data_IF_590447106169
#
_entry.id   IF_590447106169
#
_cell.length_a   1.000
_cell.length_b   1.000
_cell.length_c   1.000
_cell.angle_alpha   90.00
_cell.angle_beta   90.00
_cell.angle_gamma   90.00
#
_symmetry.space_group_name_H-M   'P 1'
#
loop_
_entity.id
_entity.type
_entity.pdbx_description
1 polymer ?
#
# COMPACT_ATOMS: atom_id res chain seq x y z
N UNK A 1 40.30 -31.43 -5.65
CA UNK A 1 38.56 -31.48 -5.74
C UNK A 1 38.51 -31.27 -6.92
N UNK A 2 37.45 -31.92 -7.17
CA UNK A 2 36.11 -31.33 -8.32
C UNK A 2 35.23 -30.86 -7.99
N UNK A 3 35.00 -29.92 -7.68
CA UNK A 3 33.16 -29.47 -7.21
C UNK A 3 32.57 -29.43 -8.74
N UNK A 4 31.64 -30.75 -8.26
CA UNK A 4 30.56 -30.80 -9.24
C UNK A 4 29.20 -30.20 -8.66
N UNK A 5 28.67 -29.07 -9.83
CA UNK A 5 27.69 -28.47 -9.57
C UNK A 5 26.69 -29.30 -10.07
N UNK A 6 25.66 -29.93 -9.72
CA UNK A 6 24.79 -30.95 -10.01
C UNK A 6 23.85 -29.84 -10.05
N UNK A 7 22.95 -29.32 -11.29
CA UNK A 7 21.57 -28.93 -11.12
C UNK A 7 21.02 -29.56 -10.16
N UNK A 8 20.39 -29.07 -9.26
CA UNK A 8 19.14 -29.32 -8.38
C UNK A 8 17.92 -28.90 -9.70
N UNK A 9 17.62 -29.58 -10.56
CA UNK A 9 16.17 -30.43 -10.88
C UNK A 9 15.30 -29.88 -9.84
N UNK A 10 14.12 -29.02 -9.60
CA UNK A 10 12.94 -29.19 -8.86
C UNK A 10 12.56 -29.64 -9.46
N UNK A 11 11.43 -30.96 -9.53
CA UNK A 11 10.31 -31.68 -9.99
C UNK A 11 9.10 -30.79 -9.83
N UNK A 12 8.21 -30.90 -10.72
CA UNK A 12 7.54 -29.71 -10.61
C UNK A 12 6.36 -30.95 -9.44
N UNK A 13 5.97 -29.95 -8.48
CA UNK A 13 5.84 -30.31 -7.63
C UNK A 13 4.20 -29.45 -6.85
N UNK A 14 3.22 -29.70 -7.50
CA UNK A 14 1.90 -28.80 -7.22
C UNK A 14 1.63 -28.20 -5.72
N UNK A 15 1.93 -29.09 -5.00
CA UNK A 15 2.05 -28.27 -3.59
C UNK A 15 3.68 -27.70 -3.07
N UNK A 16 4.28 -27.13 -4.10
CA UNK A 16 5.48 -26.43 -3.71
C UNK A 16 5.24 -24.51 -3.68
N UNK A 17 5.61 -24.60 -2.33
CA UNK A 17 5.07 -23.03 -1.97
C UNK A 17 5.98 -22.01 -2.70
N UNK A 18 5.45 -20.94 -4.14
CA UNK A 18 5.74 -20.10 -4.67
C UNK A 18 5.63 -19.02 -3.72
N UNK A 19 6.89 -18.34 -3.89
CA UNK A 19 6.81 -16.80 -3.15
C UNK A 19 6.41 -15.67 -4.59
N UNK A 20 5.28 -15.67 -4.65
CA UNK A 20 4.68 -14.43 -5.52
C UNK A 20 5.07 -13.06 -4.70
N UNK A 21 4.72 -12.73 -3.53
CA UNK A 21 4.73 -11.39 -3.01
C UNK A 21 5.99 -11.17 -1.98
N UNK A 22 6.66 -10.40 -1.76
CA UNK A 22 7.33 -10.48 -0.92
C UNK A 22 6.76 -9.28 0.24
N UNK A 23 6.33 -10.11 1.72
CA UNK A 23 5.94 -9.03 2.52
C UNK A 23 6.57 -7.87 3.42
N UNK A 24 8.23 -8.38 3.12
CA UNK A 24 8.85 -7.77 4.20
C UNK A 24 9.73 -6.45 3.71
N UNK A 25 10.09 -5.58 3.90
CA UNK A 25 10.74 -4.27 3.82
C UNK A 25 11.67 -4.25 4.92
N UNK A 26 13.02 -2.92 4.77
CA UNK A 26 14.36 -3.17 5.93
C UNK A 26 13.66 -2.00 6.25
N UNK A 27 13.01 -0.83 5.68
CA UNK A 27 12.29 0.35 6.17
C UNK A 27 11.23 -0.55 6.47
N UNK A 28 10.49 0.10 8.13
CA UNK A 28 9.01 -0.13 8.22
C UNK A 28 8.52 0.82 9.11
N UNK A 29 7.08 1.47 8.29
CA UNK A 29 7.03 1.95 9.63
C UNK A 29 5.34 1.14 10.37
N UNK A 30 5.53 1.07 11.05
CA UNK A 30 4.37 0.18 12.51
C UNK A 30 3.69 1.77 13.19
N UNK A 31 2.91 1.16 13.26
CA UNK A 31 2.09 2.42 14.21
C UNK A 31 1.62 1.48 15.21
N UNK A 32 2.04 1.77 16.55
CA UNK A 32 1.31 1.19 17.74
C UNK A 32 0.01 0.81 17.43
N UNK A 33 -0.61 -0.49 18.39
CA UNK A 33 -1.97 -1.00 18.38
C UNK A 33 -2.41 0.12 19.54
N UNK A 34 -3.84 0.87 19.31
CA UNK A 34 -4.06 1.74 20.54
C UNK A 34 -5.09 0.60 21.59
N UNK A 35 -4.92 0.66 22.51
CA UNK A 35 -5.36 -0.28 23.78
C UNK A 35 -6.84 -0.16 23.24
N UNK A 36 -7.64 1.24 23.23
CA UNK A 36 -8.98 1.43 23.03
C UNK A 36 -9.96 1.26 21.93
N UNK A 37 -9.29 1.96 21.19
CA UNK A 37 -9.79 1.58 19.20
C UNK A 37 -8.71 1.29 18.61
N UNK A 38 -9.45 -0.37 18.08
CA UNK A 38 -8.37 -1.26 17.58
C UNK A 38 -8.89 -1.04 16.45
N UNK A 39 -9.19 -0.10 15.88
CA UNK A 39 -8.88 0.29 14.49
C UNK A 39 -8.02 1.62 14.18
N UNK A 40 -7.87 2.15 14.92
CA UNK A 40 -7.07 3.35 15.37
C UNK A 40 -5.38 3.09 14.66
N UNK A 41 -5.01 2.88 13.15
CA UNK A 41 -3.77 2.98 12.88
C UNK A 41 -2.79 4.36 12.58
N UNK A 42 -2.00 4.53 12.57
CA UNK A 42 -0.95 5.35 11.80
C UNK A 42 -1.91 5.54 10.25
N UNK A 43 -1.67 7.13 9.86
CA UNK A 43 -1.51 7.56 8.67
C UNK A 43 -0.94 8.20 8.49
N UNK A 44 -0.52 8.26 6.38
CA UNK A 44 0.46 9.53 5.91
C UNK A 44 -0.48 10.21 4.94
N UNK A 45 -0.47 11.39 5.15
CA UNK A 45 -0.82 12.70 4.01
C UNK A 45 0.26 13.60 3.35
N UNK A 46 0.33 13.62 1.78
CA UNK A 46 0.60 14.48 1.13
C UNK A 46 -0.54 15.91 1.36
N UNK A 47 -0.24 16.59 1.25
CA UNK A 47 -1.74 18.05 1.76
C UNK A 47 -1.22 19.05 1.73
N UNK A 48 -1.77 19.36 0.06
CA UNK A 48 -1.89 20.38 -0.53
C UNK A 48 -0.30 21.03 -1.26
N UNK A 49 0.07 19.93 -1.73
CA UNK A 49 1.73 19.83 -2.24
C UNK A 49 1.68 20.04 -3.93
N UNK A 50 0.95 20.87 -4.36
CA UNK A 50 0.81 21.41 -6.07
C UNK A 50 2.69 21.43 -6.07
N UNK A 51 2.45 20.65 -7.70
CA UNK A 51 3.69 20.75 -7.90
C UNK A 51 5.26 20.31 -7.50
N UNK A 52 4.92 19.85 -6.38
CA UNK A 52 6.09 19.18 -5.49
C UNK A 52 6.29 17.79 -5.75
N UNK A 53 7.05 17.34 -5.93
CA UNK A 53 7.17 15.59 -6.44
C UNK A 53 7.32 14.75 -5.08
N UNK A 54 6.82 13.88 -4.69
CA UNK A 54 7.04 12.83 -3.51
C UNK A 54 7.11 11.50 -3.97
N UNK A 55 8.14 11.48 -3.05
CA UNK A 55 8.43 9.89 -3.34
C UNK A 55 8.71 8.97 -2.36
N UNK A 56 7.78 8.01 -2.12
CA UNK A 56 7.65 6.78 -1.04
C UNK A 56 8.29 5.22 -1.79
N UNK A 57 9.52 4.18 -1.63
CA UNK A 57 9.78 3.67 -2.57
C UNK A 57 10.31 2.32 -1.45
N UNK A 58 10.06 1.46 -1.12
CA UNK A 58 10.49 0.34 -0.94
C UNK A 58 10.49 0.26 1.06
N UNK A 59 9.35 0.93 1.48
CA UNK A 59 8.99 0.93 2.59
C UNK A 59 7.90 0.14 3.47
N UNK A 60 7.86 -0.79 4.29
CA UNK A 60 6.86 -1.67 4.63
C UNK A 60 5.63 -0.43 5.70
N UNK A 61 4.48 -0.51 6.04
CA UNK A 61 3.79 0.36 6.35
C UNK A 61 2.77 -0.63 7.18
N UNK A 62 2.48 -0.27 8.18
CA UNK A 62 1.53 -1.91 9.38
C UNK A 62 1.79 -1.37 10.07
N UNK A 63 0.06 -1.57 10.25
CA UNK A 63 -1.08 -1.20 11.27
C UNK A 63 -1.66 0.41 11.33
N UNK A 64 -1.95 0.38 9.88
CA UNK A 64 -2.22 1.79 9.52
C UNK A 64 -3.34 1.83 8.93
N UNK A 65 -4.05 3.34 8.39
CA UNK A 65 -5.21 3.21 8.48
C UNK A 65 -6.29 3.46 9.67
N UNK A 66 -7.14 4.05 9.85
CA UNK A 66 -7.97 4.97 10.82
C UNK A 66 -9.45 4.20 10.32
N UNK A 67 -10.13 2.89 10.73
CA UNK A 67 -10.98 2.07 10.64
C UNK A 67 -12.48 3.00 10.63
N UNK A 68 -13.31 3.63 9.64
CA UNK A 68 -14.22 4.71 10.02
C UNK A 68 -14.29 5.94 9.91
N UNK A 69 -13.01 6.26 10.00
CA UNK A 69 -12.33 7.81 9.91
C UNK A 69 -11.86 8.21 8.91
N UNK A 70 -12.98 9.06 7.38
CA UNK A 70 -12.31 9.34 6.08
C UNK A 70 -10.88 10.54 6.02
N UNK A 71 -10.75 10.39 4.65
CA UNK A 71 -9.07 10.55 4.62
C UNK A 71 -8.40 10.34 5.77
N UNK A 72 -8.16 9.08 6.73
CA UNK A 72 -7.08 8.58 7.02
C UNK A 72 -6.61 6.98 6.60
N UNK A 73 -5.77 7.09 5.52
CA UNK A 73 -5.25 5.93 4.91
C UNK A 73 -3.65 6.20 5.07
N UNK A 74 -3.49 4.86 5.01
CA UNK A 74 -2.11 4.33 4.84
C UNK A 74 -1.29 5.63 3.75
N UNK A 75 -1.50 5.46 2.73
CA UNK A 75 -1.07 6.78 1.71
C UNK A 75 -1.96 7.39 1.71
N UNK A 76 -2.37 8.44 1.23
CA UNK A 76 -3.28 9.58 0.85
C UNK A 76 -2.18 10.62 0.46
N UNK A 77 -2.14 11.03 -0.91
CA UNK A 77 -2.08 12.32 -1.57
C UNK A 77 -3.99 13.22 -1.44
N UNK A 78 -3.98 14.12 -0.63
CA UNK A 78 -4.92 14.71 -0.48
C UNK A 78 -4.90 16.12 -1.30
N UNK A 79 -5.36 16.38 -2.35
CA UNK A 79 -6.00 18.07 -3.07
C UNK A 79 -4.78 18.68 -3.44
N UNK A 80 -3.84 17.71 -3.60
CA UNK A 80 -2.10 18.43 -3.88
C UNK A 80 -2.08 18.28 -5.97
N UNK A 81 -3.62 18.22 -6.01
CA UNK A 81 -3.45 18.50 -7.65
C UNK A 81 -2.59 18.30 -8.85
N UNK A 82 -1.99 18.54 -9.46
CA UNK A 82 -0.69 18.07 -10.74
C UNK A 82 -0.24 17.75 -9.11
N UNK A 83 1.18 16.52 -9.35
CA UNK A 83 2.22 15.88 -8.73
C UNK A 83 2.87 15.00 -9.32
N UNK A 84 2.83 15.47 -10.60
CA UNK A 84 3.86 15.01 -12.10
C UNK A 84 5.11 14.68 -11.21
N UNK A 85 5.46 13.25 -11.77
CA UNK A 85 6.70 12.43 -11.14
C UNK A 85 6.86 11.66 -9.73
N UNK A 86 5.89 12.25 -9.11
CA UNK A 86 5.76 11.77 -7.58
C UNK A 86 5.27 9.75 -8.05
N UNK A 87 6.27 8.75 -7.14
CA UNK A 87 5.96 7.72 -7.58
C UNK A 87 6.19 7.08 -5.81
N UNK A 88 5.24 6.24 -5.92
CA UNK A 88 4.94 5.06 -4.73
C UNK A 88 4.75 4.02 -5.37
N UNK A 89 5.98 3.53 -4.89
CA UNK A 89 6.84 2.20 -5.40
C UNK A 89 7.22 1.36 -4.67
N UNK A 90 6.88 -0.07 -4.90
CA UNK A 90 7.76 -1.40 -3.94
C UNK A 90 7.56 -1.34 -2.56
N UNK A 91 6.29 -0.68 -2.03
CA UNK A 91 6.06 -0.56 -0.97
C UNK A 91 4.99 -1.72 -0.32
N UNK A 92 5.24 -2.41 0.79
CA UNK A 92 4.11 -3.02 1.36
C UNK A 92 3.30 -2.54 2.41
N UNK A 93 2.07 -2.53 2.37
CA UNK A 93 0.92 -2.40 2.86
C UNK A 93 0.25 -3.16 3.55
N UNK A 94 0.35 -3.51 5.13
CA UNK A 94 -0.03 -4.73 5.90
C UNK A 94 -0.61 -4.42 6.83
N UNK A 95 -1.77 -5.20 7.20
CA UNK A 95 -2.49 -5.16 8.62
C UNK A 95 -3.34 -3.74 8.78
N UNK A 96 -3.74 -3.16 7.39
CA UNK A 96 -4.48 -2.05 7.09
C UNK A 96 -5.87 -1.72 7.63
N UNK A 97 -6.34 -0.88 8.64
CA UNK A 97 -7.25 -0.86 8.96
C UNK A 97 -8.63 -0.05 8.36
N UNK A 98 -7.89 0.57 7.24
CA UNK A 98 -8.79 1.54 6.45
C UNK A 98 -7.84 2.04 4.96
N UNK A 99 -8.03 0.97 3.60
CA UNK A 99 -7.90 1.54 2.29
C UNK A 99 -6.21 0.94 2.16
N UNK A 100 -5.79 1.52 1.07
CA UNK A 100 -4.45 1.50 1.01
C UNK A 100 -3.65 2.65 0.52
N UNK A 101 -3.30 2.84 -0.67
CA UNK A 101 -3.12 4.26 -1.46
C UNK A 101 -4.64 4.69 -1.66
N UNK A 102 -4.35 6.11 -1.37
CA UNK A 102 -6.05 6.82 -2.12
C UNK A 102 -5.38 8.38 -2.81
N UNK A 103 -6.04 8.69 -3.99
CA UNK A 103 -5.24 9.82 -4.41
C UNK A 103 -7.06 10.52 -4.30
N UNK A 104 -6.85 11.58 -3.73
CA UNK A 104 -8.44 12.54 -3.55
C UNK A 104 -7.64 14.17 -3.97
N UNK A 105 -8.10 14.43 -5.49
CA UNK A 105 -8.04 15.77 -5.62
C UNK A 105 -6.43 16.23 -6.43
N UNK A 106 -6.17 15.14 -6.66
CA UNK A 106 -4.25 14.93 -7.34
C UNK A 106 -4.27 14.10 -8.80
N UNK A 107 -3.62 14.44 -9.38
CA UNK A 107 -3.26 14.49 -10.67
C UNK A 107 -1.60 13.83 -11.08
N UNK A 108 -1.76 12.90 -11.89
CA UNK A 108 -0.21 12.26 -12.64
C UNK A 108 0.47 11.61 -11.87
N UNK A 109 0.11 11.17 -10.82
CA UNK A 109 0.58 10.35 -9.63
C UNK A 109 1.06 9.22 -10.39
N UNK A 110 2.45 8.01 -9.60
CA UNK A 110 2.79 7.17 -10.20
C UNK A 110 2.75 6.34 -8.80
N UNK A 111 1.45 5.32 -9.10
CA UNK A 111 1.59 4.11 -7.96
C UNK A 111 1.94 2.71 -8.59
N UNK A 112 2.87 2.43 -8.36
CA UNK A 112 4.08 1.36 -9.16
C UNK A 112 4.57 -0.14 -8.07
N UNK A 113 4.09 -1.41 -8.66
CA UNK A 113 4.67 -2.02 -8.14
C UNK A 113 4.60 -2.45 -6.36
N UNK A 114 3.20 -2.09 -5.58
CA UNK A 114 3.27 -1.64 -4.55
C UNK A 114 2.04 -3.27 -4.18
N UNK A 115 2.50 -3.89 -2.72
CA UNK A 115 1.68 -4.75 -2.01
C UNK A 115 0.94 -4.58 -1.28
N UNK A 116 -0.23 -4.70 -1.34
CA UNK A 116 -1.72 -4.72 -0.02
C UNK A 116 -2.03 -6.42 0.46
N UNK A 117 -2.08 -6.41 1.50
CA UNK A 117 -2.17 -7.62 2.14
C UNK A 117 -3.01 -7.53 3.31
N UNK A 118 -3.83 -8.23 3.73
CA UNK A 118 -4.65 -8.20 5.05
C UNK A 118 -4.98 -6.53 5.29
N UNK A 119 -5.95 -6.57 4.57
CA UNK A 119 -6.42 -4.76 4.41
C UNK A 119 -7.84 -4.49 4.70
N UNK A 120 -8.35 -4.02 5.36
CA UNK A 120 -9.58 -3.45 4.98
C UNK A 120 -10.05 -2.30 3.76
N UNK A 121 -11.09 -2.74 2.94
CA UNK A 121 -11.63 -2.02 2.36
C UNK A 121 -11.05 -1.82 0.97
N UNK A 122 -11.10 -1.22 -0.02
CA UNK A 122 -10.52 -0.59 -1.27
C UNK A 122 -9.02 -0.45 -1.16
N UNK A 123 -7.99 -0.98 -2.12
CA UNK A 123 -6.92 -0.89 -1.94
C UNK A 123 -6.16 0.63 -2.22
N UNK A 124 -6.24 -0.10 -3.67
CA UNK A 124 -5.79 1.49 -4.39
C UNK A 124 -6.98 2.21 -5.23
N UNK A 125 -7.26 3.48 -5.12
CA UNK A 125 -8.56 4.10 -5.56
C UNK A 125 -8.00 5.66 -5.92
N UNK A 126 -8.64 6.06 -6.51
CA UNK A 126 -9.46 7.58 -7.10
C UNK A 126 -10.54 7.82 -5.93
N UNK A 127 -10.79 8.90 -5.39
CA UNK A 127 -12.02 9.09 -4.33
C UNK A 127 -12.79 9.83 -4.96
N UNK A 128 -12.96 10.76 -5.73
CA UNK A 128 -13.93 11.42 -6.48
C UNK A 128 -13.80 11.22 -7.76
N UNK A 129 -13.08 10.40 -8.33
CA UNK A 129 -13.60 10.30 -10.07
C UNK A 129 -12.76 11.63 -10.63
N UNK A 130 -12.54 12.65 -10.83
CA UNK A 130 -12.58 14.13 -10.86
C UNK A 130 -10.70 13.74 -11.49
N UNK A 131 -10.01 12.75 -10.28
CA UNK A 131 -8.51 12.31 -10.81
C UNK A 131 -7.92 12.00 -11.82
N UNK A 132 -7.33 12.80 -12.66
CA UNK A 132 -6.71 12.51 -14.06
C UNK A 132 -5.27 12.00 -13.83
N UNK A 133 -4.69 11.36 -15.16
CA UNK A 133 -3.55 11.24 -15.39
C UNK A 133 -2.63 10.48 -14.49
N UNK A 134 -3.44 9.74 -13.28
CA UNK A 134 -3.16 8.70 -12.34
C UNK A 134 -2.65 7.38 -13.13
N UNK A 135 -1.46 6.89 -12.46
CA UNK A 135 -0.91 5.78 -12.97
C UNK A 135 -1.00 4.44 -12.11
N UNK A 136 -1.35 3.64 -12.07
CA UNK A 136 -1.82 1.97 -11.30
C UNK A 136 -0.78 1.33 -12.17
N UNK A 137 -0.07 0.61 -11.79
CA UNK A 137 0.36 -0.38 -12.57
C UNK A 137 1.29 -1.71 -11.65
N UNK A 138 0.63 -2.75 -11.54
CA UNK A 138 1.46 -4.29 -10.88
C UNK A 138 1.41 -4.00 -9.61
N UNK A 139 -0.11 -3.03 -9.18
CA UNK A 139 0.06 -3.43 -7.59
C UNK A 139 -0.67 -4.57 -7.39
N UNK A 140 -0.71 -4.87 -6.33
CA UNK A 140 -0.83 -6.31 -5.72
C UNK A 140 -1.64 -6.04 -4.65
N UNK A 141 -3.19 -6.10 -4.80
CA UNK A 141 -4.16 -6.50 -3.68
C UNK A 141 -4.49 -7.89 -3.02
N UNK A 142 -4.50 -8.25 -2.04
CA UNK A 142 -4.58 -9.70 -1.46
C UNK A 142 -4.97 -9.69 -0.17
N UNK A 143 -6.12 -10.67 -0.07
CA UNK A 143 -6.76 -10.85 1.31
C UNK A 143 -7.55 -9.49 1.71
N UNK A 144 -8.27 -8.84 1.14
CA UNK A 144 -9.17 -7.53 1.39
C UNK A 144 -10.08 -8.14 2.52
N UNK A 145 -10.34 -7.29 3.57
CA UNK A 145 -11.48 -7.32 4.48
C UNK A 145 -12.88 -6.71 4.07
N UNK A 146 -13.72 -6.67 4.51
CA UNK A 146 -15.09 -5.60 4.83
C UNK A 146 -14.32 -4.43 5.60
N UNK A 147 -14.75 -3.01 5.01
CA UNK A 147 -14.66 -2.06 5.84
C UNK A 147 -15.34 -2.26 6.91
N UNK A 148 -15.85 -2.40 8.07
CA UNK A 148 -16.05 -2.40 9.22
C UNK A 148 -16.30 -0.83 9.46
N UNK A 149 -17.79 -0.71 9.26
CA UNK A 149 -17.81 0.94 9.60
C UNK A 149 -18.02 0.70 11.25
N UNK A 150 -16.90 1.95 11.87
CA UNK A 150 -17.03 2.32 12.81
C UNK A 150 -18.33 3.23 13.56
N UNK A 151 -19.02 2.48 14.17
CA UNK A 151 -19.91 3.06 15.08
C UNK A 151 -19.16 4.06 15.61
N UNK A 152 -19.89 5.12 14.96
CA UNK A 152 -19.74 6.95 15.20
C UNK A 152 -21.01 7.22 16.04
#
# INVERSE_FOLDING_TARGET
ETFSTEASVVEFDETFPVEVARLNRQVVFEAQKDDVDSLLGGHLMFLHTMMVQQKLEGVEIVNFGQGGRLGRYPIHFHMCNSVANSLISKNVIRSSNQRCVVIHGSHNAQVIDNVAYDTAGHCYILEDGAEVGNTFKRNLGAKTRALTAGIG
#
